data_IF_064782527886
#
_entry.id   IF_064782527886
#
_cell.length_a   1.000
_cell.length_b   1.000
_cell.length_c   1.000
_cell.angle_alpha   90.00
_cell.angle_beta   90.00
_cell.angle_gamma   90.00
#
_symmetry.space_group_name_H-M   'P 1'
#
loop_
_entity.id
_entity.type
_entity.pdbx_description
1 polymer ?
#
# COMPACT_ATOMS: atom_id res chain seq x y z
N UNK A 1 -9.23 22.41 3.22
CA UNK A 1 -9.44 21.72 4.27
C UNK A 1 -10.80 22.08 5.14
N UNK A 2 -11.26 22.87 4.11
CA UNK A 2 -12.76 23.75 4.71
C UNK A 2 -13.82 22.30 5.00
N UNK A 3 -13.55 21.86 3.50
CA UNK A 3 -14.80 20.40 3.14
C UNK A 3 -14.64 19.43 4.39
N UNK A 4 -13.62 19.67 5.76
CA UNK A 4 -13.97 18.78 6.57
C UNK A 4 -14.63 19.10 8.20
N UNK A 5 -14.98 19.93 7.92
CA UNK A 5 -15.94 20.91 9.31
C UNK A 5 -16.43 19.52 9.79
N UNK A 6 -17.65 19.29 9.07
CA UNK A 6 -18.49 18.37 10.42
C UNK A 6 -18.99 17.16 9.66
N UNK A 7 -19.19 17.11 8.32
CA UNK A 7 -19.67 15.97 7.91
C UNK A 7 -18.12 15.18 7.55
N UNK A 8 -17.64 14.29 8.73
CA UNK A 8 -16.00 14.33 8.20
C UNK A 8 -16.66 12.60 7.75
N UNK A 9 -17.03 11.71 8.00
CA UNK A 9 -16.97 10.86 6.66
C UNK A 9 -17.15 11.23 5.77
N UNK A 10 -17.55 12.24 4.94
CA UNK A 10 -17.26 12.76 3.20
C UNK A 10 -15.69 13.76 3.06
N UNK A 11 -14.99 13.71 4.15
CA UNK A 11 -14.14 14.04 4.08
C UNK A 11 -12.75 13.78 3.20
N UNK A 12 -12.39 14.54 2.35
CA UNK A 12 -11.27 14.15 1.51
C UNK A 12 -10.10 13.15 2.44
N UNK A 13 -9.84 13.91 3.60
CA UNK A 13 -8.75 13.30 4.19
C UNK A 13 -9.24 12.02 4.66
N UNK A 14 -10.62 11.65 5.37
CA UNK A 14 -10.93 10.23 5.77
C UNK A 14 -10.46 9.16 4.71
N UNK A 15 -11.13 9.51 3.48
CA UNK A 15 -10.91 8.65 2.49
C UNK A 15 -9.28 8.27 2.30
N UNK A 16 -8.45 9.46 2.32
CA UNK A 16 -7.02 9.08 1.94
C UNK A 16 -6.26 8.04 3.05
N UNK A 17 -7.08 8.47 4.48
CA UNK A 17 -6.41 7.73 5.45
C UNK A 17 -6.81 5.91 5.20
N UNK A 18 -8.34 6.29 5.33
CA UNK A 18 -8.34 4.60 4.95
C UNK A 18 -7.91 3.48 3.73
N UNK A 19 -7.17 5.01 2.73
CA UNK A 19 -6.23 3.79 1.76
C UNK A 19 -5.17 3.55 2.61
N UNK A 20 -4.39 4.74 3.30
CA UNK A 20 -3.51 3.95 3.86
C UNK A 20 -2.41 3.69 4.96
N UNK A 21 -3.81 3.75 5.69
CA UNK A 21 -3.55 4.08 7.25
C UNK A 21 -3.68 1.95 7.55
N UNK A 22 -3.02 2.08 8.61
CA UNK A 22 -3.19 0.55 8.79
C UNK A 22 -1.34 0.22 9.56
N UNK A 23 -1.11 -0.64 10.28
CA UNK A 23 0.34 -1.12 10.31
C UNK A 23 1.48 -1.23 9.05
N UNK A 24 0.34 -1.69 8.11
CA UNK A 24 1.81 -2.52 6.98
C UNK A 24 1.31 -2.15 5.57
N UNK A 25 0.15 -1.36 5.32
CA UNK A 25 -0.03 -0.95 4.01
C UNK A 25 1.21 -0.15 3.37
N UNK A 26 1.15 0.95 4.02
CA UNK A 26 2.81 1.88 4.07
C UNK A 26 3.98 0.92 3.42
N UNK A 27 4.11 -0.03 4.34
CA UNK A 27 5.62 -0.92 3.94
C UNK A 27 5.42 -1.72 2.85
N UNK A 28 3.92 -2.09 3.07
CA UNK A 28 3.60 -2.85 1.46
C UNK A 28 4.26 -2.32 0.32
N UNK A 29 3.40 -0.81 0.20
CA UNK A 29 3.85 -0.02 -0.62
C UNK A 29 5.09 0.59 -1.01
N UNK A 30 5.47 0.68 -0.23
CA UNK A 30 7.21 0.67 0.08
C UNK A 30 8.06 -0.28 -1.05
N UNK A 31 7.84 -1.23 -0.91
CA UNK A 31 8.50 -2.46 -1.31
C UNK A 31 8.23 -2.65 -2.73
N UNK A 32 6.52 -2.61 -2.85
CA UNK A 32 6.28 -2.35 -4.59
C UNK A 32 6.82 -1.59 -5.44
N UNK A 33 7.14 0.01 -4.44
CA UNK A 33 7.49 1.07 -5.29
C UNK A 33 9.41 0.68 -5.60
N UNK A 34 9.94 -0.21 -4.58
CA UNK A 34 11.47 -0.53 -4.57
C UNK A 34 11.47 -1.59 -5.79
N UNK A 35 10.77 -2.66 -5.64
CA UNK A 35 11.02 -3.38 -7.11
C UNK A 35 10.24 -3.07 -8.35
N UNK A 36 9.13 -2.51 -8.08
CA UNK A 36 8.42 -1.97 -9.35
C UNK A 36 7.36 -3.52 -9.67
N UNK A 37 7.78 -4.64 -9.92
CA UNK A 37 6.96 -5.47 -10.06
C UNK A 37 7.57 -6.67 -8.69
N UNK A 38 6.74 -6.87 -8.07
CA UNK A 38 7.04 -7.47 -6.70
C UNK A 38 6.15 -9.39 -6.33
N UNK A 39 6.75 -9.88 -5.90
CA UNK A 39 5.83 -11.63 -5.80
C UNK A 39 5.46 -11.90 -4.73
N UNK A 40 4.21 -12.47 -3.79
CA UNK A 40 3.84 -12.04 -2.60
C UNK A 40 4.74 -12.74 -1.82
N UNK A 41 6.03 -14.12 -2.09
CA UNK A 41 7.07 -13.89 -1.41
C UNK A 41 7.68 -13.02 -1.11
N UNK A 42 7.87 -12.33 -2.13
CA UNK A 42 8.58 -11.62 -1.82
C UNK A 42 8.35 -10.52 -0.85
N UNK A 43 7.60 -10.13 -0.96
CA UNK A 43 6.82 -9.35 0.02
C UNK A 43 7.18 -9.57 1.68
N UNK A 44 6.51 -11.08 1.78
CA UNK A 44 6.43 -11.89 2.71
C UNK A 44 8.43 -12.28 3.34
N UNK A 45 8.97 -11.94 2.61
CA UNK A 45 10.62 -11.81 2.71
C UNK A 45 10.66 -10.54 3.57
N UNK A 46 10.65 -9.19 3.14
CA UNK A 46 10.69 -8.49 3.34
C UNK A 46 10.11 -7.89 4.41
N UNK A 47 9.05 -8.54 4.98
CA UNK A 47 7.99 -8.60 6.19
C UNK A 47 7.95 -9.37 6.80
N UNK A 48 8.93 -10.07 7.37
CA UNK A 48 8.91 -11.37 8.05
C UNK A 48 7.83 -11.46 8.91
N UNK A 49 7.90 -10.55 10.82
CA UNK A 49 6.99 -10.58 11.38
C UNK A 49 4.97 -10.38 10.56
N UNK A 50 4.60 -10.41 9.45
CA UNK A 50 3.53 -9.97 9.25
C UNK A 50 3.13 -11.74 8.78
N UNK A 51 1.61 -12.04 9.41
CA UNK A 51 1.09 -13.06 9.14
C UNK A 51 0.36 -13.22 7.46
N UNK A 52 0.48 -14.44 7.10
CA UNK A 52 -0.21 -14.48 5.91
C UNK A 52 -2.02 -14.08 5.87
N UNK A 53 -2.46 -14.25 6.61
CA UNK A 53 -3.72 -13.34 6.53
C UNK A 53 -3.76 -12.58 6.78
N UNK A 54 -2.73 -11.42 7.08
CA UNK A 54 -2.81 -10.28 7.32
C UNK A 54 -1.98 -9.47 5.86
N UNK A 55 -1.10 -10.49 5.58
CA UNK A 55 -0.76 -9.73 4.41
C UNK A 55 -1.46 -9.69 3.13
N UNK A 56 -2.05 -11.06 3.27
CA UNK A 56 -3.39 -10.93 1.87
C UNK A 56 -4.59 -10.30 2.27
N UNK A 57 -4.95 -9.81 3.31
CA UNK A 57 -5.85 -9.15 3.84
C UNK A 57 -5.45 -7.75 3.15
N UNK A 58 -4.18 -6.79 3.83
CA UNK A 58 -3.83 -6.27 2.96
C UNK A 58 -3.59 -5.52 1.85
N UNK A 59 -3.43 -7.07 1.09
CA UNK A 59 -3.06 -6.94 -0.29
C UNK A 59 -4.68 -6.78 -0.71
N UNK A 60 -5.30 -7.33 -0.46
CA UNK A 60 -7.06 -7.30 -1.14
C UNK A 60 -7.02 -5.54 -0.78
N UNK A 61 -7.09 -5.45 -0.11
CA UNK A 61 -7.74 -4.18 0.51
C UNK A 61 -7.35 -3.08 -0.21
N UNK A 62 -5.82 -3.06 -0.89
CA UNK A 62 -5.05 -1.81 -2.16
C UNK A 62 -5.61 -2.30 -3.25
N UNK A 63 -5.44 -3.53 -3.45
CA UNK A 63 -6.45 -4.10 -4.84
C UNK A 63 -7.57 -3.35 -5.00
N UNK A 64 -9.00 -3.28 -4.07
CA UNK A 64 -10.06 -3.07 -3.95
C UNK A 64 -10.19 -1.55 -3.73
N UNK A 65 -9.54 -1.16 -3.35
CA UNK A 65 -9.10 0.72 -3.86
C UNK A 65 -8.31 1.09 -4.66
N UNK A 66 -8.04 -0.21 -5.62
CA UNK A 66 -7.19 0.41 -7.07
C UNK A 66 -5.73 1.33 -7.09
N UNK A 67 -5.28 0.58 -5.45
CA UNK A 67 -3.95 1.28 -5.74
C UNK A 67 -3.06 0.31 -5.91
N UNK A 68 -3.17 -0.63 -6.26
CA UNK A 68 -2.13 -2.03 -6.50
C UNK A 68 -2.72 -2.94 -8.05
N UNK A 69 -2.55 -3.45 -8.48
CA UNK A 69 -2.39 -3.73 -9.68
C UNK A 69 -2.09 -5.58 -9.32
N UNK A 70 -2.76 -6.87 -9.37
CA UNK A 70 -2.87 -8.53 -9.19
C UNK A 70 -2.24 -8.88 -10.35
N UNK A 71 -1.64 -9.58 -10.42
CA UNK A 71 -1.24 -10.26 -12.04
C UNK A 71 -1.52 -11.76 -11.93
N UNK A 72 -2.37 -12.59 -12.26
CA UNK A 72 -2.20 -13.77 -11.75
C UNK A 72 -1.30 -14.99 -13.30
N UNK A 73 -0.72 -15.67 -13.26
CA UNK A 73 0.12 -16.18 -14.22
C UNK A 73 -0.62 -17.52 -13.93
N UNK A 74 -0.79 -18.28 -15.42
CA UNK A 74 -0.94 -19.94 -15.25
C UNK A 74 0.07 -20.49 -15.92
N UNK A 75 1.40 -20.85 -15.69
CA UNK A 75 2.38 -21.30 -15.26
C UNK A 75 2.33 -22.21 -14.06
N UNK A 76 3.83 -23.06 -13.98
CA UNK A 76 4.35 -24.04 -13.44
C UNK A 76 5.29 -23.85 -12.81
N UNK A 77 5.28 -23.84 -12.08
CA UNK A 77 4.55 -23.07 -10.79
C UNK A 77 3.56 -21.57 -11.18
N UNK A 78 2.31 -22.18 -10.45
CA UNK A 78 1.57 -20.69 -10.85
C UNK A 78 2.35 -19.39 -9.81
N UNK A 79 2.56 -18.20 -10.71
CA UNK A 79 2.70 -17.01 -10.01
C UNK A 79 1.62 -16.06 -9.72
N UNK A 80 2.04 -15.01 -8.72
CA UNK A 80 1.36 -13.36 -8.55
C UNK A 80 2.51 -12.46 -8.70
N UNK A 81 1.54 -11.63 -9.44
CA UNK A 81 2.77 -10.52 -9.13
C UNK A 81 2.02 -9.16 -9.40
N UNK A 82 3.00 -8.28 -8.22
CA UNK A 82 1.76 -6.99 -7.59
C UNK A 82 2.63 -5.42 -8.28
N UNK A 83 1.46 -4.78 -9.02
CA UNK A 83 2.42 -3.56 -9.39
C UNK A 83 1.68 -2.35 -9.18
N UNK A 84 2.07 -1.20 -8.92
CA UNK A 84 1.44 -0.30 -8.76
C UNK A 84 0.42 0.25 -9.73
N UNK A 85 -1.09 0.91 -9.73
CA UNK A 85 -1.70 1.05 -10.70
C UNK A 85 -1.25 2.54 -10.66
N UNK A 86 -2.00 3.48 -11.84
CA UNK A 86 -1.68 5.20 -11.56
C UNK A 86 -1.85 5.66 -10.84
N UNK A 87 -3.17 5.29 -9.96
CA UNK A 87 -3.78 6.10 -8.62
C UNK A 87 -2.92 5.58 -7.83
N UNK A 88 -2.13 4.48 -7.23
CA UNK A 88 -1.04 3.70 -6.63
C UNK A 88 0.38 5.14 -7.00
N UNK A 89 0.89 5.16 -8.44
CA UNK A 89 1.64 5.97 -8.16
C UNK A 89 1.87 7.08 -7.78
N UNK A 90 0.44 7.70 -8.00
CA UNK A 90 0.54 8.93 -7.23
C UNK A 90 0.38 9.61 -5.98
N UNK A 91 0.32 8.75 -5.08
CA UNK A 91 0.52 8.40 -3.57
C UNK A 91 1.64 8.55 -3.71
N UNK A 92 2.79 8.23 -4.61
CA UNK A 92 4.05 8.11 -4.18
C UNK A 92 4.67 9.24 -3.45
N UNK A 93 4.51 10.40 -4.02
CA UNK A 93 5.10 11.50 -3.53
C UNK A 93 4.87 11.88 -1.77
N UNK A 94 3.20 11.60 -1.65
CA UNK A 94 2.78 11.72 -0.17
C UNK A 94 3.71 10.96 0.53
N UNK A 95 3.58 9.57 0.47
CA UNK A 95 4.40 8.72 1.27
C UNK A 95 6.05 9.05 1.36
N UNK A 96 6.63 9.32 0.67
CA UNK A 96 7.82 10.19 0.25
C UNK A 96 7.92 11.05 1.58
N UNK A 97 7.10 11.75 1.10
CA UNK A 97 6.63 13.30 2.32
C UNK A 97 6.44 12.54 3.79
N UNK A 98 5.78 11.67 3.78
CA UNK A 98 5.72 11.32 5.16
C UNK A 98 7.05 10.27 5.91
N UNK A 99 7.63 9.80 5.18
CA UNK A 99 8.99 9.34 4.97
C UNK A 99 9.81 10.49 5.63
N UNK A 100 9.93 11.11 4.87
CA UNK A 100 10.73 12.33 5.10
C UNK A 100 10.33 13.35 6.82
N UNK A 101 9.47 13.26 6.80
CA UNK A 101 8.73 13.81 8.25
C UNK A 101 9.48 13.10 9.39
N UNK A 102 8.57 11.97 9.09
CA UNK A 102 9.54 10.94 10.04
C UNK A 102 10.97 10.66 10.28
N UNK A 103 11.74 10.67 9.21
CA UNK A 103 12.94 10.64 9.39
C UNK A 103 13.62 12.03 10.33
N UNK A 104 13.41 13.04 9.99
CA UNK A 104 13.99 14.43 10.47
C UNK A 104 13.14 14.15 12.12
N UNK A 105 12.47 13.65 12.73
CA UNK A 105 11.64 13.82 13.97
C UNK A 105 12.13 12.37 14.54
N UNK A 106 11.84 11.27 14.20
CA UNK A 106 12.43 9.87 14.72
C UNK A 106 13.53 9.73 15.33
N UNK A 107 13.38 9.79 16.59
CA UNK A 107 14.18 9.18 17.61
C UNK A 107 14.79 7.56 16.94
#
# INVERSE_FOLDING_TARGET
MDNCNNEKVNCPIFYTLSVISGKWKWAILFFIVKEEVIRYGKIKEYLPPIAHKTLSQQLKELEGDGIIHREQYNVMPPKVEYTLTEKGKSLVPMLDFMYQWGEKWYD
#
